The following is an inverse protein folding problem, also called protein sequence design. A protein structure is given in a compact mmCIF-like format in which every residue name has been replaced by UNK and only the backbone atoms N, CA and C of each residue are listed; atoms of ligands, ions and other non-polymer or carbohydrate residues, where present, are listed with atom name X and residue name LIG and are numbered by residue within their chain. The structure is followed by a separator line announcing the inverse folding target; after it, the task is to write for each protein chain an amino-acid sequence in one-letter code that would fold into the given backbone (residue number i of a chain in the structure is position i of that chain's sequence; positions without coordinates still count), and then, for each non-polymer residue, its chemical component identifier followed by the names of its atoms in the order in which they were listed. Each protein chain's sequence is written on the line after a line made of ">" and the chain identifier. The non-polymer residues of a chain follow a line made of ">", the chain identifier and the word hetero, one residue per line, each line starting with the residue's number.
data_IF_604497066987
#
_entry.id   IF_604497066987
#
_cell.length_a   1.000
_cell.length_b   1.000
_cell.length_c   1.000
_cell.angle_alpha   90.00
_cell.angle_beta   90.00
_cell.angle_gamma   90.00
#
_symmetry.space_group_name_H-M   'P 1'
#
loop_
_entity.id
_entity.type
_entity.pdbx_description
1 polymer ?
#
# COMPACT_ATOMS: atom_id res chain seq x y z
N UNK A 1 15.07 -14.32 -15.66
CA UNK A 1 14.22 -13.19 -16.52
C UNK A 1 13.50 -11.97 -16.11
N UNK A 2 13.45 -12.12 -14.97
CA UNK A 2 12.73 -10.62 -14.22
C UNK A 2 13.69 -10.06 -13.63
N UNK A 3 14.61 -10.39 -13.33
CA UNK A 3 16.09 -9.28 -13.35
C UNK A 3 16.14 -8.04 -14.18
N UNK A 4 15.58 -8.60 -15.31
CA UNK A 4 15.88 -7.08 -16.37
C UNK A 4 14.97 -6.62 -17.28
N UNK A 5 13.57 -6.83 -16.60
CA UNK A 5 12.36 -6.33 -17.37
C UNK A 5 11.30 -5.35 -16.26
N UNK A 6 11.16 -5.91 -14.83
CA UNK A 6 10.72 -5.44 -13.83
C UNK A 6 10.82 -4.01 -13.79
N UNK A 7 9.62 -2.91 -13.95
CA UNK A 7 9.43 -2.11 -13.73
C UNK A 7 9.12 -1.54 -12.49
N UNK A 8 8.94 -2.40 -11.46
CA UNK A 8 8.80 -2.28 -9.95
C UNK A 8 9.33 -2.09 -9.18
N UNK A 9 9.38 -1.01 -8.65
CA UNK A 9 10.50 -0.11 -7.58
C UNK A 9 10.97 -1.52 -6.54
N UNK A 10 11.89 -1.88 -6.02
CA UNK A 10 12.22 -2.88 -5.36
C UNK A 10 12.27 -4.70 -5.86
N UNK A 11 11.60 -4.74 -6.86
CA UNK A 11 11.44 -5.90 -7.82
C UNK A 11 13.01 -6.70 -8.21
N UNK A 12 14.29 -5.80 -7.76
CA UNK A 12 15.38 -6.31 -8.22
C UNK A 12 16.53 -6.59 -6.67
N UNK A 13 15.44 -6.34 -5.92
CA UNK A 13 15.94 -7.13 -4.02
C UNK A 13 15.32 -8.52 -3.82
N UNK A 14 14.41 -8.85 -4.77
CA UNK A 14 13.68 -10.39 -4.47
C UNK A 14 13.87 -10.85 -5.90
N UNK A 15 13.92 -10.44 -6.88
CA UNK A 15 13.84 -11.02 -8.57
C UNK A 15 12.70 -11.44 -8.88
N UNK A 16 11.86 -10.51 -8.40
CA UNK A 16 10.23 -10.42 -9.19
C UNK A 16 9.60 -11.48 -8.29
N UNK A 17 9.75 -11.81 -7.13
CA UNK A 17 8.99 -12.64 -6.29
C UNK A 17 7.78 -11.78 -5.17
N UNK A 18 7.08 -12.51 -5.44
CA UNK A 18 5.53 -12.32 -4.54
C UNK A 18 5.47 -12.52 -3.42
N UNK A 19 5.83 -13.82 -3.03
CA UNK A 19 5.69 -15.29 -2.22
C UNK A 19 4.40 -15.34 -2.24
N UNK A 20 3.70 -15.97 -1.16
CA UNK A 20 2.48 -16.24 -1.35
C UNK A 20 1.88 -15.81 -1.23
N UNK A 21 0.68 -15.19 -2.38
CA UNK A 21 -0.55 -13.92 -2.59
C UNK A 21 -1.78 -14.87 -2.74
N UNK A 22 -2.91 -14.15 -2.32
CA UNK A 22 -4.25 -14.02 -2.43
C UNK A 22 -4.71 -14.23 -3.38
N UNK A 23 -6.16 -14.49 -3.71
CA UNK A 23 -6.84 -14.15 -5.14
C UNK A 23 -7.04 -12.74 -4.88
N UNK A 24 -7.50 -12.00 -3.87
CA UNK A 24 -7.60 -10.81 -3.95
C UNK A 24 -6.60 -9.75 -3.86
N UNK A 25 -5.36 -10.47 -3.47
CA UNK A 25 -4.05 -9.64 -3.75
C UNK A 25 -3.66 -9.12 -4.71
N UNK A 26 -4.11 -10.09 -6.04
CA UNK A 26 -4.18 -10.10 -7.61
C UNK A 26 -4.62 -9.40 -8.11
N UNK A 27 -6.41 -8.94 -7.70
CA UNK A 27 -7.51 -8.44 -8.34
C UNK A 27 -7.80 -9.03 -9.63
N UNK A 28 -7.81 -8.23 -11.12
CA UNK A 28 -8.19 -8.90 -11.97
C UNK A 28 -7.09 -9.71 -12.67
N UNK A 29 -5.65 -10.33 -12.12
CA UNK A 29 -4.89 -10.92 -12.41
C UNK A 29 -5.36 -12.64 -11.59
N UNK A 30 -5.90 -12.36 -10.43
CA UNK A 30 -6.10 -13.47 -9.17
C UNK A 30 -6.86 -14.66 -10.54
N UNK A 31 -7.92 -14.26 -11.35
CA UNK A 31 -8.44 -15.74 -11.77
C UNK A 31 -8.12 -16.50 -12.47
N UNK A 32 -6.75 -15.48 -13.15
CA UNK A 32 -5.62 -16.42 -14.39
C UNK A 32 -4.92 -16.98 -13.64
N UNK A 33 -4.23 -16.30 -12.47
CA UNK A 33 -3.11 -16.91 -11.84
C UNK A 33 -3.70 -18.22 -10.95
N UNK A 34 -4.77 -18.15 -10.27
CA UNK A 34 -5.08 -19.35 -9.82
C UNK A 34 -5.94 -20.26 -10.48
N UNK A 35 -5.73 -19.66 -11.92
CA UNK A 35 -6.62 -20.88 -12.85
C UNK A 35 -5.18 -21.78 -13.43
N UNK A 36 -3.97 -21.33 -13.43
CA UNK A 36 -3.05 -21.80 -14.21
C UNK A 36 -2.31 -22.97 -12.74
N UNK A 37 -1.50 -23.57 -13.68
CA UNK A 37 -1.18 -24.73 -13.32
C UNK A 37 0.41 -24.14 -12.07
N UNK A 38 0.40 -24.70 -11.31
CA UNK A 38 2.35 -24.43 -10.81
C UNK A 38 3.22 -24.58 -11.74
N UNK A 39 4.62 -24.08 -12.12
CA UNK A 39 5.38 -23.98 -12.90
C UNK A 39 5.00 -23.20 -14.36
N UNK A 40 3.59 -22.84 -14.24
CA UNK A 40 3.22 -22.01 -15.55
C UNK A 40 3.80 -20.74 -15.89
N UNK A 41 3.74 -19.99 -16.76
CA UNK A 41 4.27 -18.60 -17.11
C UNK A 41 2.67 -17.76 -17.77
N UNK A 42 2.24 -16.88 -17.45
CA UNK A 42 1.11 -16.15 -17.76
C UNK A 42 1.69 -14.76 -18.70
N UNK A 43 1.15 -14.72 -19.39
CA UNK A 43 0.98 -13.04 -20.11
C UNK A 43 1.89 -13.70 -21.30
N UNK A 44 2.19 -12.20 -22.13
CA UNK A 44 1.92 -10.54 -21.58
C UNK A 44 0.32 -10.69 -21.50
N UNK A 45 -0.05 -9.72 -19.83
CA UNK A 45 -1.64 -9.61 -19.56
C UNK A 45 -1.75 -8.12 -19.64
N UNK A 46 -2.63 -7.76 -20.51
CA UNK A 46 -2.72 -5.77 -20.05
C UNK A 46 -3.20 -5.37 -18.69
N UNK A 47 -2.92 -4.95 -18.10
CA UNK A 47 -3.35 -4.02 -17.03
C UNK A 47 -3.15 -2.54 -17.01
N UNK A 48 -4.32 -1.88 -16.74
CA UNK A 48 -4.10 -0.02 -16.78
C UNK A 48 -2.73 0.23 -18.01
N UNK A 49 -2.86 -0.66 -19.33
CA UNK A 49 -1.99 -0.08 -20.51
C UNK A 49 -0.45 -0.45 -20.10
N UNK A 50 -0.28 -1.15 -19.01
CA UNK A 50 1.01 -1.82 -18.63
C UNK A 50 1.01 -3.16 -19.35
N UNK A 51 1.98 -4.00 -19.65
CA UNK A 51 2.22 -5.68 -19.67
C UNK A 51 2.78 -6.42 -18.22
N UNK A 52 1.63 -7.14 -17.98
CA UNK A 52 2.30 -7.86 -16.86
C UNK A 52 2.92 -9.81 -17.44
N UNK A 53 3.95 -10.05 -16.79
CA UNK A 53 4.28 -11.44 -16.95
C UNK A 53 4.16 -11.77 -15.35
N UNK A 54 3.82 -13.04 -14.95
CA UNK A 54 3.78 -13.84 -14.18
C UNK A 54 4.09 -15.11 -14.48
N UNK A 55 4.65 -15.77 -12.95
CA UNK A 55 5.09 -17.37 -13.57
C UNK A 55 4.68 -17.91 -11.86
N UNK A 56 3.81 -18.76 -12.18
CA UNK A 56 3.41 -19.75 -10.89
C UNK A 56 4.09 -20.28 -10.35
N UNK A 57 4.94 -20.21 -9.22
CA UNK A 57 5.57 -21.14 -8.29
C UNK A 57 5.06 -22.16 -8.11
N UNK A 58 4.00 -22.18 -7.14
CA UNK A 58 3.29 -23.29 -6.03
C UNK A 58 1.72 -23.15 -5.70
N UNK A 59 1.30 -23.24 -5.45
CA UNK A 59 0.09 -23.19 -4.86
C UNK A 59 -0.53 -24.09 -3.88
N UNK A 60 -0.70 -23.27 -2.83
CA UNK A 60 -0.87 -23.45 -1.34
C UNK A 60 -2.63 -24.12 -1.11
N UNK A 61 -2.96 -25.40 -0.79
CA UNK A 61 -4.24 -25.56 -0.38
C UNK A 61 -5.26 -24.18 0.46
N UNK A 62 -6.26 -24.38 0.11
CA UNK A 62 -7.14 -23.24 1.91
C UNK A 62 -7.29 -23.86 3.08
N UNK A 63 -6.25 -23.46 3.72
CA UNK A 63 -6.25 -23.83 5.37
C UNK A 63 -6.44 -22.11 5.69
N UNK A 64 -6.80 -22.76 7.55
CA UNK A 64 -6.48 -21.39 8.07
C UNK A 64 -4.89 -21.24 8.52
N UNK A 65 -4.88 -19.71 7.89
CA UNK A 65 -3.12 -19.35 7.87
C UNK A 65 -3.28 -19.70 9.88
N UNK A 66 -1.92 -19.90 10.24
CA UNK A 66 -1.47 -19.51 11.68
C UNK A 66 -1.15 -18.46 12.05
N UNK A 67 -1.36 -17.87 12.97
CA UNK A 67 -1.22 -16.59 13.90
C UNK A 67 0.18 -16.02 12.88
N UNK A 68 1.31 -16.69 13.02
CA UNK A 68 2.55 -16.26 12.69
C UNK A 68 2.70 -15.92 11.45
N UNK A 69 2.02 -17.09 10.53
CA UNK A 69 1.73 -16.54 8.92
C UNK A 69 1.49 -15.62 8.65
N UNK A 70 0.28 -14.87 9.46
CA UNK A 70 -0.45 -13.72 9.20
C UNK A 70 -0.05 -12.79 9.32
N UNK A 71 1.33 -12.89 10.45
CA UNK A 71 1.48 -11.73 11.39
C UNK A 71 1.81 -10.30 10.82
N UNK A 72 2.46 -10.60 9.19
CA UNK A 72 2.74 -9.08 8.38
C UNK A 72 1.94 -8.85 7.77
N UNK A 73 0.51 -9.79 7.37
CA UNK A 73 -0.41 -9.07 6.82
C UNK A 73 -0.85 -8.24 8.09
N UNK A 74 -1.50 -8.97 8.63
CA UNK A 74 -2.04 -8.20 9.96
C UNK A 74 -1.46 -7.13 10.56
N UNK A 75 0.00 -7.12 10.99
CA UNK A 75 0.00 -5.87 11.37
C UNK A 75 0.16 -4.76 9.89
N UNK A 76 0.30 -4.45 8.70
CA UNK A 76 0.26 -4.15 7.84
C UNK A 76 -1.03 -4.05 7.49
N UNK A 77 -2.46 -3.98 7.89
CA UNK A 77 -3.61 -3.80 8.06
C UNK A 77 -4.28 -3.14 9.24
N UNK A 78 -3.04 -3.42 10.07
CA UNK A 78 -3.69 -2.46 11.67
C UNK A 78 -2.86 -1.02 11.42
N UNK A 79 -1.41 -1.73 10.89
CA UNK A 79 -0.53 -0.41 11.14
C UNK A 79 -1.35 1.33 10.77
N UNK A 80 -1.88 1.48 9.83
CA UNK A 80 -2.37 3.12 9.61
C UNK A 80 -2.92 3.35 10.68
N UNK A 81 -4.33 2.43 11.26
CA UNK A 81 -4.96 2.45 12.50
C UNK A 81 -4.58 2.53 13.92
N UNK A 82 -3.52 1.93 14.51
CA UNK A 82 -2.38 2.17 15.38
C UNK A 82 -1.95 3.71 14.91
N UNK A 83 -1.37 3.82 13.72
CA UNK A 83 -0.39 5.52 13.40
C UNK A 83 -1.61 6.73 13.60
N UNK A 84 -2.73 6.64 13.35
CA UNK A 84 -4.18 7.48 13.80
C UNK A 84 -4.50 7.72 14.60
N UNK A 85 -4.39 6.24 15.55
CA UNK A 85 -4.47 6.85 17.48
C UNK A 85 -3.94 7.31 18.10
N UNK A 86 -2.37 6.86 17.49
CA UNK A 86 -1.70 7.47 18.17
C UNK A 86 -0.96 8.90 17.80
N UNK A 87 -1.15 9.13 16.74
CA UNK A 87 -1.00 10.52 16.67
C UNK A 87 -1.88 11.32 17.21
N UNK A 88 -3.34 11.28 17.36
CA UNK A 88 -4.64 11.61 17.64
C UNK A 88 -4.22 12.09 19.08
N UNK A 89 -3.71 11.05 20.16
CA UNK A 89 -3.49 10.63 21.33
C UNK A 89 -2.70 11.43 21.57
N UNK A 90 -1.52 11.66 20.89
CA UNK A 90 -0.01 12.82 20.90
C UNK A 90 -0.26 14.36 20.59
N UNK A 91 -0.84 14.75 19.92
CA UNK A 91 -1.57 15.36 19.35
C UNK A 91 -2.03 16.11 20.98
N UNK A 92 -3.45 15.82 20.85
CA UNK A 92 -4.16 15.57 22.14
C UNK A 92 -3.41 15.46 23.43
N UNK A 93 -2.35 14.99 23.85
CA UNK A 93 -1.33 15.52 24.95
C UNK A 93 -0.34 16.48 24.66
N UNK A 94 -0.13 17.11 23.64
CA UNK A 94 0.42 18.25 23.21
C UNK A 94 -0.02 19.40 23.56
N UNK A 95 -1.56 19.12 23.23
CA UNK A 95 -2.52 20.46 23.59
C UNK A 95 -2.76 20.40 24.63
N UNK A 96 -2.63 19.77 25.68
CA UNK A 96 -2.71 19.45 26.98
C UNK A 96 -1.89 20.27 28.37
N UNK A 97 -0.59 19.96 27.31
CA UNK A 97 0.91 20.58 28.56
C UNK A 97 1.24 22.00 27.71
N UNK A 98 1.09 22.47 26.81
CA UNK A 98 1.55 23.93 25.78
C UNK A 98 0.04 24.26 25.12
N UNK A 99 -0.49 25.30 26.15
CA UNK A 99 -1.43 26.05 25.75
C UNK A 99 -1.59 27.18 24.36
N UNK A 100 -1.57 25.95 23.54
CA UNK A 100 -1.58 26.42 22.35
C UNK A 100 -2.97 27.85 21.92
N UNK A 101 -2.37 29.06 21.68
CA UNK A 101 -2.66 30.23 21.81
C UNK A 101 -2.72 30.61 19.67
N UNK A 102 -4.03 30.41 19.54
CA UNK A 102 -4.52 30.33 18.00
C UNK A 102 -4.74 31.89 18.02
N UNK A 103 -3.91 32.81 17.44
CA UNK A 103 -3.88 33.78 16.67
C UNK A 103 -4.98 33.94 15.47
N UNK A 104 -6.43 33.89 15.57
CA UNK A 104 -7.24 34.25 14.93
C UNK A 104 -7.36 34.90 13.81
N UNK A 105 -6.65 36.09 13.69
CA UNK A 105 -6.85 37.25 13.24
C UNK A 105 -5.35 37.03 12.12
N UNK A 106 -4.56 36.47 12.66
CA UNK A 106 -3.30 36.15 11.44
C UNK A 106 -3.93 35.02 10.74
N UNK A 107 -4.83 33.93 10.99
CA UNK A 107 -5.13 32.43 10.09
C UNK A 107 -6.35 33.05 9.07
N UNK A 108 -6.88 34.50 9.65
CA UNK A 108 -8.03 34.91 8.63
C UNK A 108 -7.49 35.73 7.65
N UNK A 109 -6.12 36.68 7.74
CA UNK A 109 -5.38 37.71 7.04
C UNK A 109 -4.92 36.61 5.97
N UNK A 110 -4.15 35.28 6.24
CA UNK A 110 -3.03 34.83 5.66
C UNK A 110 -4.37 33.71 4.88
N UNK A 111 -5.61 33.53 4.65
CA UNK A 111 -6.98 32.54 4.21
C UNK A 111 -7.31 33.98 3.03
N UNK A 112 -7.30 35.42 3.91
CA UNK A 112 -7.99 36.00 2.73
C UNK A 112 -6.89 36.29 1.84
N UNK A 113 -5.55 36.39 1.91
CA UNK A 113 -4.22 36.55 1.21
C UNK A 113 -3.94 35.28 -0.03
N UNK A 114 -4.54 33.90 0.25
CA UNK A 114 -4.59 32.86 -0.77
C UNK A 114 -6.44 33.05 -1.57
N UNK A 115 -6.99 33.29 -1.00
CA UNK A 115 -8.34 33.60 -1.81
C UNK A 115 -8.35 34.74 -2.71
N UNK A 116 -7.59 35.98 -2.23
CA UNK A 116 -7.24 36.68 -3.21
C UNK A 116 -5.99 36.42 -4.04
N UNK A 117 -6.24 35.15 -5.11
CA UNK A 117 -5.16 35.33 -6.31
C UNK A 117 -4.12 36.40 -6.59
N UNK A 118 -2.77 36.24 -7.46
CA UNK A 118 -1.81 37.47 -7.48
C UNK A 118 -2.54 38.49 -8.48
N UNK A 119 -2.51 39.70 -7.70
CA UNK A 119 -2.77 40.98 -8.36
C UNK A 119 -1.42 40.98 -9.35
N UNK A 120 -1.94 41.69 -10.41
CA UNK A 120 -0.68 41.09 -11.18
C UNK A 120 0.64 42.12 -10.96
#
# INVERSE_FOLDING_TARGET
>A
MARQYSLRPGADATGGDLGYVTRDQLGVLGERVFAAAPGSVLGPIEVKGRYVLLAVGDRQPARPATFEEARAEVERQLRPAFEKRWFRAYVDSLRRHHPVHVHREAAHRLAAELDAGPTS
#
